data_IF_513884300817
#
_entry.id   IF_513884300817
#
_cell.length_a   1.000
_cell.length_b   1.000
_cell.length_c   1.000
_cell.angle_alpha   90.00
_cell.angle_beta   90.00
_cell.angle_gamma   90.00
#
_symmetry.space_group_name_H-M   'P 1'
#
loop_
_entity.id
_entity.type
_entity.pdbx_description
1 polymer ?
#
# COMPACT_ATOMS: atom_id res chain seq x y z
N UNK A 1 16.67 16.75 4.41
CA UNK A 1 15.64 16.58 5.52
C UNK A 1 15.32 18.05 6.64
N UNK A 2 14.27 18.20 6.95
CA UNK A 2 13.87 19.65 7.55
C UNK A 2 14.86 19.98 8.54
N UNK A 3 15.41 20.78 9.51
CA UNK A 3 15.73 20.81 10.75
C UNK A 3 14.88 20.17 12.00
N UNK A 4 15.41 19.50 12.60
CA UNK A 4 14.38 18.55 14.10
C UNK A 4 13.83 19.38 14.61
N UNK A 5 14.64 20.76 15.13
CA UNK A 5 13.81 21.45 15.73
C UNK A 5 12.54 21.84 15.56
N UNK A 6 11.89 21.91 14.07
CA UNK A 6 11.23 22.43 13.59
C UNK A 6 10.20 21.43 12.78
N UNK A 7 10.58 20.35 13.60
CA UNK A 7 9.86 18.43 12.99
C UNK A 7 8.40 19.16 14.24
N UNK A 8 6.81 18.70 13.58
CA UNK A 8 5.79 18.75 14.62
C UNK A 8 6.16 18.08 15.53
N UNK A 9 6.57 17.31 15.75
CA UNK A 9 6.83 15.91 17.17
C UNK A 9 8.20 15.41 17.43
N UNK A 10 8.67 15.78 18.48
CA UNK A 10 9.96 15.21 18.88
C UNK A 10 10.27 14.10 18.03
N UNK A 11 9.27 12.69 18.17
CA UNK A 11 9.35 11.41 17.30
C UNK A 11 9.72 11.52 15.63
N UNK A 12 9.70 12.63 15.39
CA UNK A 12 9.68 13.02 13.82
C UNK A 12 10.93 13.99 13.65
N UNK A 13 11.20 14.55 14.76
CA UNK A 13 12.58 15.79 15.40
C UNK A 13 13.93 14.65 15.81
N UNK A 14 13.34 15.30 17.33
CA UNK A 14 15.15 14.68 17.86
C UNK A 14 15.25 13.45 18.26
N UNK A 15 14.18 12.41 18.18
CA UNK A 15 14.03 11.04 18.76
C UNK A 15 13.71 10.26 17.09
N UNK A 16 14.24 11.03 16.12
CA UNK A 16 14.24 10.42 13.98
C UNK A 16 14.72 9.26 14.71
N UNK A 17 15.87 8.63 14.88
CA UNK A 17 16.69 7.45 14.78
C UNK A 17 16.09 6.58 15.67
N UNK A 18 15.73 6.77 16.50
CA UNK A 18 15.24 5.97 18.05
C UNK A 18 13.71 5.30 17.41
N UNK A 19 12.89 5.90 16.76
CA UNK A 19 11.76 5.76 16.12
C UNK A 19 12.11 4.96 14.42
N UNK A 20 13.14 4.94 14.25
CA UNK A 20 13.27 4.25 12.95
C UNK A 20 12.83 3.17 12.55
N UNK A 21 12.68 2.33 13.84
CA UNK A 21 12.47 0.65 13.39
C UNK A 21 10.77 0.29 13.29
N UNK A 22 10.30 1.46 13.37
CA UNK A 22 8.90 1.42 13.74
C UNK A 22 8.40 2.18 12.14
N UNK A 23 9.03 2.73 11.33
CA UNK A 23 8.80 3.14 10.16
C UNK A 23 8.01 2.17 9.54
N UNK A 24 8.75 0.88 9.40
CA UNK A 24 7.66 0.01 8.17
C UNK A 24 6.61 -0.24 8.44
N UNK A 25 6.10 -0.15 10.01
CA UNK A 25 4.94 -0.73 10.46
C UNK A 25 3.44 0.70 10.35
N UNK A 26 4.33 1.93 10.81
CA UNK A 26 3.64 3.48 11.14
C UNK A 26 3.50 4.45 10.39
N UNK A 27 4.52 4.19 9.32
CA UNK A 27 4.90 5.53 8.42
C UNK A 27 3.90 5.53 7.49
N UNK A 28 3.62 6.69 6.50
CA UNK A 28 2.43 6.85 5.30
C UNK A 28 2.47 5.80 4.22
N UNK A 29 3.99 5.34 4.19
CA UNK A 29 4.12 4.41 3.03
C UNK A 29 3.72 3.34 3.48
N UNK A 30 3.85 2.65 4.68
CA UNK A 30 3.76 1.45 5.55
C UNK A 30 1.64 1.24 5.37
N UNK A 31 1.55 1.93 5.77
CA UNK A 31 0.17 2.11 5.64
C UNK A 31 -0.78 2.36 4.32
N UNK A 32 -0.07 2.74 3.37
CA UNK A 32 -0.59 2.43 2.01
C UNK A 32 -0.28 1.16 1.99
N UNK A 33 0.83 0.19 1.97
CA UNK A 33 1.91 -0.94 1.58
C UNK A 33 0.16 -1.96 2.78
N UNK A 34 0.11 -1.67 3.80
CA UNK A 34 -1.08 -2.48 4.49
C UNK A 34 -2.25 -2.15 3.81
N UNK A 35 -2.68 -1.18 3.36
CA UNK A 35 -4.52 -0.69 2.50
C UNK A 35 -4.01 -1.72 1.14
N UNK A 36 -3.20 -1.46 0.55
CA UNK A 36 -2.99 -2.85 -1.09
C UNK A 36 -3.14 -4.51 -0.82
N UNK A 37 -2.70 -4.54 1.09
CA UNK A 37 -2.30 -5.87 1.36
C UNK A 37 -3.95 -6.32 1.48
N UNK A 38 -4.62 -5.55 2.18
CA UNK A 38 -6.24 -5.69 2.37
C UNK A 38 -6.90 -5.72 0.99
N UNK A 39 -6.47 -4.96 -0.02
CA UNK A 39 -7.62 -4.92 -0.96
C UNK A 39 -7.23 -6.11 -1.84
N UNK A 40 -5.83 -6.52 -2.05
CA UNK A 40 -5.44 -8.14 -2.75
C UNK A 40 -5.90 -9.57 -1.98
N UNK A 41 -5.30 -9.34 -0.99
CA UNK A 41 -6.24 -10.56 0.05
C UNK A 41 -7.73 -10.52 0.09
N UNK A 42 -8.84 -9.53 -0.05
CA UNK A 42 -10.27 -9.65 -0.55
C UNK A 42 -9.93 -9.87 -1.44
N UNK A 43 -9.50 -9.26 -2.47
CA UNK A 43 -9.84 -9.88 -4.32
C UNK A 43 -9.21 -11.42 -4.48
N UNK A 44 -8.48 -11.85 -3.76
CA UNK A 44 -8.31 -13.30 -3.83
C UNK A 44 -9.40 -14.20 -3.06
N UNK A 45 -10.13 -13.57 -1.47
CA UNK A 45 -11.28 -14.57 -1.56
C UNK A 45 -12.20 -14.00 -1.94
N UNK A 46 -12.23 -13.11 -2.78
CA UNK A 46 -13.80 -13.29 -3.53
C UNK A 46 -13.84 -13.92 -4.55
N UNK A 47 -12.52 -14.37 -5.12
CA UNK A 47 -12.53 -15.16 -6.33
C UNK A 47 -13.02 -16.25 -5.97
N UNK A 48 -12.33 -16.43 -4.87
CA UNK A 48 -12.33 -17.91 -4.35
C UNK A 48 -14.18 -18.30 -3.74
N UNK A 49 -14.74 -17.43 -3.75
CA UNK A 49 -16.68 -17.21 -3.35
C UNK A 49 -17.32 -17.75 -3.80
N UNK A 50 -17.95 -19.44 -4.55
CA UNK A 50 -18.66 -20.05 -5.28
C UNK A 50 -20.12 -18.77 -5.16
N UNK A 51 -20.66 -17.82 -4.55
CA UNK A 51 -21.48 -17.28 -4.86
C UNK A 51 -21.32 -16.34 -6.14
N UNK A 52 -20.38 -16.10 -6.05
CA UNK A 52 -20.13 -15.13 -7.20
C UNK A 52 -19.19 -15.36 -8.54
N UNK A 53 -20.18 -16.08 -9.91
CA UNK A 53 -19.36 -16.83 -10.51
C UNK A 53 -19.02 -16.15 -11.64
N UNK A 54 -19.26 -14.95 -11.74
CA UNK A 54 -18.41 -14.10 -12.44
C UNK A 54 -16.45 -13.79 -12.27
N UNK A 55 -16.49 -14.01 -10.78
CA UNK A 55 -15.03 -14.44 -10.83
C UNK A 55 -14.49 -15.31 -10.77
N UNK A 56 -13.44 -16.07 -11.32
CA UNK A 56 -12.94 -17.35 -11.36
C UNK A 56 -11.77 -17.24 -9.98
N UNK A 57 -11.66 -18.15 -9.70
CA UNK A 57 -10.59 -18.23 -8.76
C UNK A 57 -9.17 -18.25 -9.10
N UNK A 58 -8.49 -17.52 -8.37
CA UNK A 58 -6.86 -17.13 -9.42
C UNK A 58 -6.26 -18.52 -8.94
N UNK A 59 -5.43 -19.17 -10.01
CA UNK A 59 -4.60 -20.06 -9.66
C UNK A 59 -3.18 -19.97 -8.57
N UNK A 60 -2.24 -20.90 -8.42
CA UNK A 60 -1.43 -20.36 -7.62
C UNK A 60 -0.38 -19.31 -7.97
N UNK A 61 -0.38 -19.39 -9.22
CA UNK A 61 1.12 -18.21 -10.04
C UNK A 61 -0.19 -17.33 -9.69
N UNK A 62 -0.94 -17.09 -9.82
CA UNK A 62 -1.48 -15.83 -10.29
C UNK A 62 -2.14 -15.12 -8.75
N UNK A 63 -2.06 -15.68 -7.70
CA UNK A 63 -1.89 -15.57 -6.17
C UNK A 63 -0.92 -14.69 -6.03
N UNK A 64 0.42 -15.23 -6.24
CA UNK A 64 1.97 -15.35 -5.80
C UNK A 64 1.79 -13.87 -6.44
N UNK A 65 1.70 -13.46 -7.90
CA UNK A 65 2.08 -12.15 -8.45
C UNK A 65 1.40 -11.12 -7.68
N UNK A 66 0.01 -11.08 -7.52
CA UNK A 66 -0.75 -10.16 -6.44
C UNK A 66 0.00 -10.23 -5.68
N UNK A 67 0.07 -10.83 -4.66
CA UNK A 67 0.77 -10.69 -3.73
C UNK A 67 2.13 -10.50 -3.30
N UNK A 68 2.75 -10.39 -4.69
CA UNK A 68 4.19 -10.10 -4.52
C UNK A 68 4.04 -7.98 -4.95
N UNK A 69 2.55 -8.01 -5.04
CA UNK A 69 3.15 -6.12 -5.19
C UNK A 69 2.84 -5.39 -4.05
N UNK A 70 2.39 -6.43 -3.29
CA UNK A 70 2.27 -5.81 -1.27
C UNK A 70 3.78 -6.34 -0.72
N UNK A 71 4.05 -7.55 -0.90
CA UNK A 71 5.37 -7.99 -0.91
C UNK A 71 6.74 -7.32 -1.09
N UNK A 72 6.75 -7.21 -2.32
CA UNK A 72 7.57 -5.91 -2.96
C UNK A 72 7.53 -4.46 -2.86
N UNK A 73 6.52 -3.91 -1.97
CA UNK A 73 6.53 -2.64 -2.31
C UNK A 73 7.30 -1.64 -1.55
N UNK A 74 7.74 -0.53 -2.44
CA UNK A 74 8.97 0.20 -2.19
C UNK A 74 8.58 1.82 -1.73
N UNK A 75 9.32 2.58 -2.13
CA UNK A 75 9.45 4.01 -1.82
C UNK A 75 8.53 4.55 -2.84
N UNK A 76 9.09 3.86 -4.29
CA UNK A 76 8.66 4.32 -5.39
C UNK A 76 7.34 4.56 -5.68
N UNK A 77 6.80 2.75 -5.45
CA UNK A 77 5.22 2.54 -5.22
C UNK A 77 4.73 3.72 -4.48
N UNK A 78 4.91 3.67 -3.18
CA UNK A 78 4.16 5.04 -2.14
C UNK A 78 3.89 6.08 -2.77
N UNK A 79 5.54 6.51 -3.43
CA UNK A 79 5.27 8.11 -4.39
C UNK A 79 4.10 8.06 -5.34
N UNK A 80 4.40 6.92 -6.13
CA UNK A 80 3.30 6.58 -7.31
C UNK A 80 2.23 6.50 -7.00
N UNK A 81 1.70 6.32 -5.68
CA UNK A 81 0.71 5.97 -5.40
C UNK A 81 -0.34 7.54 -4.45
N UNK A 82 0.98 8.18 -4.06
CA UNK A 82 0.38 9.90 -3.64
C UNK A 82 0.30 10.54 -4.86
N UNK A 83 1.39 10.07 -6.12
CA UNK A 83 0.86 11.27 -7.50
C UNK A 83 -0.53 10.70 -7.89
N UNK A 84 -1.08 9.96 -7.72
CA UNK A 84 -2.42 9.39 -8.31
C UNK A 84 -3.53 10.36 -7.82
N UNK A 85 -2.84 10.28 -6.27
CA UNK A 85 -4.06 11.37 -5.19
C UNK A 85 -4.15 12.47 -5.31
N UNK A 86 -2.96 13.02 -5.96
CA UNK A 86 -3.11 14.02 -5.97
C UNK A 86 -4.56 14.80 -7.34
N UNK A 87 -4.38 13.58 -8.29
CA UNK A 87 -5.42 13.78 -9.23
C UNK A 87 -7.11 13.63 -8.59
N UNK A 88 -6.92 12.57 -8.08
CA UNK A 88 -8.01 11.64 -6.94
C UNK A 88 -8.69 12.62 -6.40
N UNK A 89 -8.07 13.26 -5.17
CA UNK A 89 -8.46 14.26 -3.79
C UNK A 89 -8.68 13.12 -2.95
N UNK A 90 -9.09 11.52 -3.08
CA UNK A 90 -8.90 10.15 -2.28
C UNK A 90 -7.88 9.43 -2.13
N UNK A 91 -7.57 9.36 -0.93
CA UNK A 91 -6.49 8.04 -0.45
C UNK A 91 -7.13 6.45 -0.86
N UNK A 92 -8.49 6.12 -0.39
CA UNK A 92 -8.43 4.71 -1.33
C UNK A 92 -8.86 4.23 -2.64
N UNK A 93 -9.41 6.05 -3.35
CA UNK A 93 -9.31 5.66 -4.78
C UNK A 93 -7.66 5.57 -5.34
N UNK A 94 -6.92 6.51 -4.97
CA UNK A 94 -5.63 6.17 -5.17
C UNK A 94 -4.95 4.77 -5.64
N UNK A 95 -5.06 4.07 -4.55
CA UNK A 95 -4.85 2.71 -4.30
C UNK A 95 -5.42 2.11 -5.41
N UNK A 96 -6.82 1.93 -5.48
CA UNK A 96 -7.73 1.22 -6.91
C UNK A 96 -6.82 1.45 -8.07
N UNK A 97 -6.49 2.52 -8.12
CA UNK A 97 -6.00 3.00 -9.18
C UNK A 97 -4.68 2.53 -9.84
N UNK A 98 -3.73 2.72 -8.66
CA UNK A 98 -2.16 1.78 -8.41
C UNK A 98 -2.62 0.40 -8.90
N UNK A 99 -3.59 -0.12 -8.27
CA UNK A 99 -3.80 -1.64 -8.64
C UNK A 99 -4.37 -2.05 -9.91
N UNK A 100 -5.04 -1.43 -10.51
CA UNK A 100 -5.52 -1.26 -11.95
C UNK A 100 -4.39 -1.32 -12.99
N UNK A 101 -3.26 -0.24 -13.02
CA UNK A 101 -2.13 -0.33 -13.21
C UNK A 101 -1.39 -1.27 -13.43
N UNK A 102 -1.34 -1.78 -11.75
CA UNK A 102 -0.29 -2.99 -11.59
C UNK A 102 -0.59 -4.34 -11.84
N UNK A 103 -2.21 -4.44 -12.36
CA UNK A 103 -2.50 -6.09 -12.37
C UNK A 103 -2.63 -6.06 -13.85
N UNK A 104 -2.87 -4.59 -14.89
CA UNK A 104 -2.91 -4.99 -16.53
C UNK A 104 -1.30 -5.46 -16.85
#
# INVERSE_FOLDING_TARGET
>A
MSNPINSISPLDGRYHNKTELLRPYFSESALIKYRIQVEIEYLISLSKEKKIPELKPFNEKEEKRLRNIYLNFSIDDALDVKSIEKTTNHDVKAIEYFLQKKIK
#
